data_IF_735013122029
#
_entry.id   IF_735013122029
#
_cell.length_a   1.000
_cell.length_b   1.000
_cell.length_c   1.000
_cell.angle_alpha   90.00
_cell.angle_beta   90.00
_cell.angle_gamma   90.00
#
_symmetry.space_group_name_H-M   'P 1'
#
loop_
_entity.id
_entity.type
_entity.pdbx_description
1 polymer ?
#
# COMPACT_ATOMS: atom_id res chain seq x y z
N UNK A 1 -0.88 30.33 -12.82
CA UNK A 1 -0.14 29.19 -12.44
C UNK A 1 -0.88 27.96 -12.43
N UNK A 2 -0.60 26.66 -13.04
CA UNK A 2 -1.00 25.77 -13.32
C UNK A 2 -0.63 25.15 -11.69
N UNK A 3 -1.36 24.32 -10.90
CA UNK A 3 -1.16 23.61 -9.82
C UNK A 3 -0.21 22.74 -9.52
N UNK A 4 -0.23 22.36 -10.57
CA UNK A 4 0.88 21.02 -11.08
C UNK A 4 2.48 21.46 -11.16
N UNK A 5 2.69 23.33 -11.33
CA UNK A 5 3.94 23.33 -11.25
C UNK A 5 4.12 24.03 -9.65
N UNK A 6 3.33 23.39 -8.72
CA UNK A 6 3.24 24.23 -7.18
C UNK A 6 3.77 22.80 -6.74
N UNK A 7 2.48 22.02 -6.72
CA UNK A 7 3.69 20.85 -5.89
C UNK A 7 3.77 19.71 -7.28
N UNK A 8 4.94 19.56 -7.23
CA UNK A 8 5.42 18.27 -8.05
C UNK A 8 5.93 16.77 -7.24
N UNK A 9 6.46 16.83 -6.03
CA UNK A 9 5.89 15.73 -5.37
C UNK A 9 4.75 15.85 -3.96
N UNK A 10 4.10 14.86 -3.23
CA UNK A 10 3.53 14.52 -2.48
C UNK A 10 4.05 13.10 -1.87
N UNK A 11 4.09 13.79 -0.53
CA UNK A 11 4.55 13.09 0.68
C UNK A 11 3.32 12.34 1.25
N UNK A 12 2.88 10.79 1.24
CA UNK A 12 1.61 9.96 1.73
C UNK A 12 2.74 10.23 3.32
N UNK A 13 1.85 10.03 4.49
CA UNK A 13 1.93 10.19 5.57
C UNK A 13 1.94 8.55 6.18
N UNK A 14 2.57 8.06 6.90
CA UNK A 14 3.09 6.87 7.20
C UNK A 14 3.20 6.83 8.69
N UNK A 15 2.76 6.01 9.31
CA UNK A 15 2.90 5.47 10.86
C UNK A 15 4.33 4.49 10.50
N UNK A 16 4.72 4.44 11.64
CA UNK A 16 5.75 3.22 11.81
C UNK A 16 5.37 1.71 11.66
N UNK A 17 4.49 1.67 12.00
CA UNK A 17 3.66 0.38 11.81
C UNK A 17 3.30 0.13 10.49
N UNK A 18 2.46 1.03 9.85
CA UNK A 18 2.71 1.12 7.72
C UNK A 18 3.47 1.20 7.20
N UNK A 19 4.57 1.88 7.74
CA UNK A 19 5.73 1.14 7.28
C UNK A 19 6.23 0.10 7.13
N UNK A 20 6.21 -0.61 8.14
CA UNK A 20 6.67 -2.02 8.51
C UNK A 20 6.09 -2.92 7.47
N UNK A 21 4.82 -3.15 7.70
CA UNK A 21 3.42 -3.28 6.97
C UNK A 21 4.16 -2.95 5.30
N UNK A 22 3.98 -2.11 4.57
CA UNK A 22 4.42 -1.89 3.62
C UNK A 22 5.70 -2.45 3.11
N UNK A 23 6.84 -2.49 3.89
CA UNK A 23 8.06 -3.20 3.84
C UNK A 23 8.02 -4.36 3.32
N UNK A 24 6.74 -4.83 3.74
CA UNK A 24 6.42 -6.59 3.30
C UNK A 24 5.76 -6.80 2.13
N UNK A 25 5.20 -5.65 2.13
CA UNK A 25 4.20 -5.70 0.39
C UNK A 25 5.22 -5.67 -0.86
N UNK A 26 6.49 -5.01 -0.93
CA UNK A 26 6.97 -4.73 -1.61
C UNK A 26 7.19 -5.85 -2.55
N UNK A 27 7.27 -7.38 -2.77
CA UNK A 27 6.90 -8.64 -3.23
C UNK A 27 5.49 -8.92 -3.54
N UNK A 28 5.08 -9.59 -4.29
CA UNK A 28 3.39 -9.72 -4.41
C UNK A 28 3.16 -10.86 -3.18
N UNK A 29 2.40 -10.77 -2.40
CA UNK A 29 2.17 -11.52 -1.34
C UNK A 29 0.58 -12.06 -1.51
N UNK A 30 0.08 -13.14 -0.92
CA UNK A 30 -1.26 -13.02 -0.72
C UNK A 30 -1.84 -12.27 0.69
N UNK A 31 -3.21 -11.84 0.39
CA UNK A 31 -3.38 -11.03 1.38
C UNK A 31 -3.86 -11.84 2.94
N UNK A 32 -4.14 -13.11 2.67
CA UNK A 32 -4.63 -14.28 3.90
C UNK A 32 -3.14 -14.54 4.15
N UNK A 33 -2.22 -14.08 3.44
CA UNK A 33 -0.83 -14.41 4.86
C UNK A 33 -0.31 -13.57 5.70
N UNK A 34 -1.00 -12.26 6.15
CA UNK A 34 -0.99 -11.41 6.96
C UNK A 34 -1.51 -12.20 8.15
N UNK A 35 -0.95 -11.24 9.11
CA UNK A 35 -1.68 -11.52 10.71
C UNK A 35 -2.94 -10.79 10.48
N UNK A 36 -3.71 -10.92 11.46
CA UNK A 36 -5.23 -10.02 11.56
C UNK A 36 -5.06 -8.31 11.50
N UNK A 37 -4.19 -8.00 13.25
CA UNK A 37 -3.72 -6.66 12.86
C UNK A 37 -2.71 -5.96 11.59
N UNK A 38 -2.27 -6.96 10.89
CA UNK A 38 -1.63 -6.32 9.74
C UNK A 38 -2.52 -6.06 8.58
N UNK A 39 -3.74 -7.11 8.25
CA UNK A 39 -4.66 -7.04 7.45
C UNK A 39 -5.65 -5.94 7.44
N UNK A 40 -5.47 -5.37 9.10
CA UNK A 40 -6.40 -3.77 9.87
C UNK A 40 -5.30 -2.69 8.95
N UNK A 41 -4.21 -2.91 9.28
CA UNK A 41 -3.10 -1.74 8.38
C UNK A 41 -3.06 -1.93 7.28
N UNK A 42 -3.31 -2.83 6.50
CA UNK A 42 -3.02 -3.22 5.29
C UNK A 42 -4.42 -2.38 4.46
N UNK A 43 -5.76 -2.67 5.24
CA UNK A 43 -6.82 -1.97 4.35
C UNK A 43 -6.53 -0.23 4.96
N UNK A 44 -5.66 0.05 5.56
CA UNK A 44 -5.42 1.56 5.82
C UNK A 44 -4.31 1.65 4.49
N UNK A 45 -3.45 1.55 4.11
CA UNK A 45 -2.40 1.34 3.11
C UNK A 45 -3.40 1.29 1.85
N UNK A 46 -4.53 0.45 1.58
CA UNK A 46 -5.31 0.63 0.98
C UNK A 46 -5.69 1.64 0.12
N UNK A 47 -6.51 2.01 1.52
CA UNK A 47 -7.20 3.30 0.76
C UNK A 47 -6.11 4.70 0.47
N UNK A 48 -5.31 4.37 1.32
CA UNK A 48 -3.80 5.48 1.37
C UNK A 48 -3.41 5.26 -0.34
N UNK A 49 -4.01 4.58 -1.25
CA UNK A 49 -3.28 4.31 -2.68
C UNK A 49 -2.11 3.45 -2.24
N UNK A 50 -1.18 3.54 -1.63
CA UNK A 50 -0.03 2.70 -0.96
C UNK A 50 0.16 1.55 -1.63
N UNK A 51 -0.83 0.25 -1.42
CA UNK A 51 -1.05 -0.80 -2.01
C UNK A 51 -2.36 -1.16 -2.49
N UNK A 52 -1.86 -2.39 -3.46
CA UNK A 52 -3.01 -2.07 -4.82
C UNK A 52 -3.44 -3.93 -4.13
N UNK A 53 -5.01 -4.33 -4.34
CA UNK A 53 -4.77 -5.69 -4.10
C UNK A 53 -4.78 -6.02 -5.69
N UNK A 54 -4.87 -7.12 -6.04
CA UNK A 54 -4.72 -7.74 -7.60
C UNK A 54 -5.52 -8.91 -7.07
N UNK A 55 -5.87 -9.39 -7.64
CA UNK A 55 -6.37 -10.81 -7.81
C UNK A 55 -6.08 -11.89 -9.07
N UNK A 56 -5.13 -12.27 -8.41
CA UNK A 56 -4.47 -13.94 -9.21
C UNK A 56 -5.71 -15.60 -8.96
N UNK A 57 -6.41 -15.58 -9.90
CA UNK A 57 -7.44 -16.90 -9.96
C UNK A 57 -8.24 -16.97 -8.97
N UNK A 58 -8.81 -17.52 -7.70
CA UNK A 58 -9.08 -17.44 -6.83
C UNK A 58 -8.37 -16.89 -5.46
N UNK A 59 -7.26 -16.31 -5.46
CA UNK A 59 -6.70 -15.72 -4.55
C UNK A 59 -5.82 -14.10 -4.20
N UNK A 60 -6.65 -13.45 -3.23
CA UNK A 60 -6.60 -12.15 -3.26
C UNK A 60 -4.82 -11.80 -2.87
N UNK A 61 -3.97 -10.94 -4.25
CA UNK A 61 -2.73 -10.87 -4.05
C UNK A 61 -2.48 -9.57 -3.20
N UNK A 62 -1.58 -8.73 -2.91
CA UNK A 62 -1.37 -7.61 -2.56
C UNK A 62 0.22 -7.25 -2.77
N UNK A 63 0.28 -5.77 -3.59
CA UNK A 63 1.45 -5.67 -3.46
C UNK A 63 1.41 -3.91 -3.33
N UNK A 64 2.67 -3.45 -2.95
CA UNK A 64 3.09 -1.79 -2.78
C UNK A 64 3.18 -1.25 -4.26
N UNK A 65 2.35 0.20 -4.13
CA UNK A 65 2.06 0.82 -5.27
C UNK A 65 3.66 1.35 -5.68
N UNK A 66 4.62 1.97 -6.69
CA UNK A 66 5.58 2.44 -6.94
C UNK A 66 5.18 3.71 -6.57
N UNK A 67 6.03 4.66 -5.57
CA UNK A 67 5.63 5.81 -5.63
C UNK A 67 6.11 6.38 -6.88
N UNK A 68 5.12 7.11 -7.48
CA UNK A 68 5.43 8.33 -8.69
C UNK A 68 6.18 9.24 -8.42
#
# INVERSE_FOLDING_TARGET
MKINELIQDFYIQRSNEEQKVLDKCKELRSFDSFAERERFILENLIRKALVSKVMQGRTVMVRANESR
#
